data_IF_401585237991
#
_entry.id   IF_401585237991
#
_cell.length_a   1.000
_cell.length_b   1.000
_cell.length_c   1.000
_cell.angle_alpha   90.00
_cell.angle_beta   90.00
_cell.angle_gamma   90.00
#
_symmetry.space_group_name_H-M   'P 1'
#
loop_
_entity.id
_entity.type
_entity.pdbx_description
1 polymer ?
#
# COMPACT_ATOMS: atom_id res chain seq x y z
N UNK A 1 -7.56 0.38 9.67
CA UNK A 1 -6.72 -0.65 10.20
C UNK A 1 -5.09 -0.60 9.91
N UNK A 2 -4.80 -0.27 8.85
CA UNK A 2 -3.62 0.08 8.43
C UNK A 2 -3.46 0.74 6.91
N UNK A 3 -2.80 1.58 6.46
CA UNK A 3 -2.63 2.13 5.23
C UNK A 3 -1.89 1.66 4.56
N UNK A 4 -1.90 2.28 3.30
CA UNK A 4 -0.45 1.38 2.31
C UNK A 4 -0.81 2.16 0.97
N UNK A 5 0.23 2.24 -0.11
CA UNK A 5 0.35 2.45 -1.10
C UNK A 5 0.39 1.84 -2.71
N UNK A 6 -0.59 2.22 -3.53
CA UNK A 6 -0.81 1.24 -5.12
C UNK A 6 0.69 1.32 -5.43
N UNK A 7 1.25 -0.09 -5.59
CA UNK A 7 2.45 -0.26 -6.60
C UNK A 7 2.04 -0.79 -8.34
N UNK A 8 1.20 -1.61 -8.16
CA UNK A 8 0.72 -1.66 -9.51
C UNK A 8 -1.01 -2.15 -9.37
N UNK A 9 -1.52 -2.84 -10.86
CA UNK A 9 -2.83 -3.22 -10.82
C UNK A 9 -2.80 -4.34 -9.70
N UNK A 10 -2.40 -4.56 -8.93
CA UNK A 10 -2.41 -6.05 -8.23
C UNK A 10 -1.63 -6.14 -6.25
N UNK A 11 -0.97 -5.01 -6.79
CA UNK A 11 0.19 -4.35 -5.35
C UNK A 11 -0.10 -3.89 -4.42
N UNK A 12 -0.51 -3.67 -3.50
CA UNK A 12 -0.23 -2.48 -2.32
C UNK A 12 1.25 -2.91 -1.86
N UNK A 13 1.71 -1.75 -1.11
CA UNK A 13 2.79 -2.05 0.05
C UNK A 13 2.15 -1.20 0.91
N UNK A 14 3.04 -2.02 2.17
CA UNK A 14 2.07 -1.10 4.20
C UNK A 14 3.28 -2.38 4.30
N UNK A 15 2.64 -1.68 5.83
CA UNK A 15 4.18 -2.19 6.83
C UNK A 15 3.83 -3.80 7.08
N UNK A 16 4.93 -4.57 7.66
CA UNK A 16 4.63 -5.70 7.79
C UNK A 16 3.76 -5.92 9.43
N UNK A 17 4.45 -5.06 10.30
CA UNK A 17 3.96 -5.31 11.93
C UNK A 17 2.37 -5.09 11.89
N UNK A 18 1.77 -4.18 11.27
CA UNK A 18 0.47 -4.26 11.24
C UNK A 18 -0.17 -5.61 10.78
N UNK A 19 0.06 -6.08 9.87
CA UNK A 19 -0.22 -7.59 9.10
C UNK A 19 -0.17 -7.95 10.17
N UNK A 20 1.22 -8.71 10.74
CA UNK A 20 1.66 -9.69 11.70
C UNK A 20 0.95 -9.46 12.96
N UNK A 21 0.10 -7.99 13.30
CA UNK A 21 -0.08 -8.02 14.94
C UNK A 21 -1.62 -8.77 14.37
N UNK A 22 -2.50 -8.44 13.99
CA UNK A 22 -3.52 -8.59 13.37
C UNK A 22 -3.75 -9.72 12.98
N UNK A 23 -2.41 -11.09 12.56
CA UNK A 23 -2.73 -12.16 12.55
C UNK A 23 -2.47 -12.86 13.72
N UNK A 24 -1.80 -12.42 14.54
CA UNK A 24 -1.28 -12.91 15.95
C UNK A 24 -2.64 -12.95 16.85
N UNK A 25 -3.48 -11.67 16.65
CA UNK A 25 -4.82 -11.56 17.26
C UNK A 25 -5.65 -12.60 17.16
N UNK A 26 -6.01 -12.88 16.07
CA UNK A 26 -7.02 -13.45 15.13
C UNK A 26 -6.41 -14.72 14.58
N UNK A 27 -6.10 -16.08 15.17
CA UNK A 27 -5.15 -16.91 14.94
C UNK A 27 -6.31 -18.24 14.53
N UNK A 28 -5.55 -18.41 12.94
CA UNK A 28 -6.40 -19.41 11.99
C UNK A 28 -7.27 -18.76 11.33
N UNK A 29 -7.61 -17.69 11.38
CA UNK A 29 -8.43 -16.57 10.76
C UNK A 29 -7.70 -15.80 9.06
N UNK A 30 -7.63 -16.34 8.32
CA UNK A 30 -7.05 -15.44 6.78
C UNK A 30 -7.19 -14.08 6.48
N UNK A 31 -6.34 -13.51 6.41
CA UNK A 31 -5.83 -11.95 6.40
C UNK A 31 -7.38 -11.49 5.72
N UNK A 32 -7.71 -12.14 4.46
CA UNK A 32 -9.08 -11.78 3.44
C UNK A 32 -10.31 -12.09 4.53
N UNK A 33 -10.03 -12.40 5.53
CA UNK A 33 -11.54 -12.63 6.53
C UNK A 33 -11.34 -11.01 7.49
N UNK A 34 -10.23 -11.11 7.34
CA UNK A 34 -9.81 -9.73 9.01
C UNK A 34 -10.08 -8.52 8.42
N UNK A 35 -9.11 -8.39 6.82
CA UNK A 35 -9.42 -6.84 6.52
C UNK A 35 -9.75 -6.99 4.88
N UNK A 36 -9.80 -5.65 4.09
CA UNK A 36 -10.50 -5.63 2.63
C UNK A 36 -9.31 -4.15 2.37
N UNK A 37 -8.91 -3.97 1.14
CA UNK A 37 -8.51 -2.82 0.61
C UNK A 37 -9.60 -2.25 0.10
N UNK A 38 -9.45 -0.85 0.67
CA UNK A 38 -10.23 0.32 0.34
C UNK A 38 -9.67 1.42 -0.46
N UNK A 39 -9.64 2.05 -2.08
CA UNK A 39 -8.88 3.16 -2.61
C UNK A 39 -9.80 4.22 -3.15
N UNK A 40 -8.91 5.00 -3.34
CA UNK A 40 -9.43 6.45 -3.77
C UNK A 40 -10.19 7.26 -3.39
N UNK A 41 -10.06 6.92 -1.65
CA UNK A 41 -11.28 8.17 -0.60
C UNK A 41 -10.15 9.12 -0.26
N UNK A 42 -11.36 10.12 0.17
CA UNK A 42 -10.54 11.44 0.50
C UNK A 42 -11.19 11.69 1.60
N UNK A 43 -12.37 11.53 1.93
CA UNK A 43 -13.54 11.35 3.10
C UNK A 43 -13.52 9.75 3.33
N UNK A 44 -13.01 9.54 5.01
CA UNK A 44 -13.02 8.60 5.62
C UNK A 44 -14.51 7.69 5.55
N UNK A 45 -15.84 8.30 5.84
CA UNK A 45 -17.06 8.24 6.27
C UNK A 45 -17.86 8.02 4.98
N UNK A 46 -17.25 8.52 3.75
CA UNK A 46 -17.81 8.93 2.81
C UNK A 46 -17.75 7.35 2.17
N UNK A 47 -19.44 6.86 1.64
CA UNK A 47 -19.63 5.56 0.91
C UNK A 47 -20.08 5.74 -0.38
N UNK A 48 -20.10 6.99 -1.21
CA UNK A 48 -20.27 7.29 -2.41
C UNK A 48 -19.88 6.58 -3.55
N UNK A 49 -18.30 6.26 -3.07
CA UNK A 49 -17.57 5.80 -4.33
C UNK A 49 -16.98 4.15 -3.83
N UNK A 50 -17.64 3.97 -2.65
CA UNK A 50 -16.36 2.50 -2.27
C UNK A 50 -16.55 1.51 -3.24
N UNK A 51 -15.05 1.50 -3.26
CA UNK A 51 -14.91 0.21 -3.85
C UNK A 51 -13.60 -0.27 -2.93
N UNK A 52 -14.26 -2.01 -2.71
CA UNK A 52 -13.43 -2.69 -1.92
C UNK A 52 -12.62 -3.84 -2.89
N UNK A 53 -11.59 -4.28 -2.43
CA UNK A 53 -10.94 -5.42 -2.91
C UNK A 53 -9.97 -6.30 -2.10
N UNK A 54 -10.73 -7.48 -2.37
CA UNK A 54 -10.08 -8.85 -1.39
C UNK A 54 -8.80 -8.95 -1.59
N UNK A 55 -8.53 -9.42 -0.23
CA UNK A 55 -6.57 -9.66 0.36
C UNK A 55 -6.58 -11.15 -0.09
N UNK A 56 -5.84 -11.32 -1.15
CA UNK A 56 -5.65 -12.69 -1.97
C UNK A 56 -4.40 -13.22 -1.32
N UNK A 57 -3.45 -12.50 -1.06
CA UNK A 57 -2.43 -12.85 0.04
C UNK A 57 -1.06 -11.62 0.19
N UNK A 58 -0.81 -12.13 1.31
CA UNK A 58 0.65 -11.36 1.73
C UNK A 58 1.65 -11.70 2.00
N UNK A 59 2.88 -10.84 1.73
CA UNK A 59 3.96 -11.44 1.70
C UNK A 59 4.92 -10.53 2.57
N UNK A 60 5.28 -10.71 3.88
CA UNK A 60 6.46 -9.96 4.11
C UNK A 60 7.89 -9.96 3.98
N UNK A 61 9.03 -9.26 3.93
CA UNK A 61 9.67 -8.96 3.94
C UNK A 61 10.76 -10.10 4.45
N UNK A 62 11.62 -11.06 3.59
CA UNK A 62 11.92 -12.55 3.88
C UNK A 62 12.89 -12.16 5.52
N UNK A 63 13.59 -10.87 5.61
CA UNK A 63 14.20 -10.50 7.09
C UNK A 63 13.15 -10.14 7.50
N UNK A 64 12.06 -9.85 7.41
CA UNK A 64 11.20 -8.95 8.48
C UNK A 64 11.22 -9.72 9.93
N UNK A 65 11.41 -8.99 10.86
CA UNK A 65 11.75 -9.29 12.63
C UNK A 65 10.93 -8.17 13.32
N UNK A 66 10.10 -8.44 13.38
CA UNK A 66 9.02 -7.68 14.20
C UNK A 66 9.71 -7.40 15.70
N UNK A 67 10.35 -8.22 16.59
CA UNK A 67 11.01 -7.83 17.80
C UNK A 67 12.08 -7.04 17.63
N UNK A 68 13.09 -7.14 16.28
CA UNK A 68 14.13 -6.27 16.25
C UNK A 68 13.68 -5.03 15.53
N UNK A 69 12.14 -4.70 15.06
CA UNK A 69 12.27 -3.61 14.62
C UNK A 69 12.66 -3.60 13.09
N UNK A 70 13.24 -4.51 12.51
CA UNK A 70 13.72 -5.04 11.08
C UNK A 70 12.99 -5.17 10.03
N UNK A 71 13.65 -4.64 8.75
CA UNK A 71 12.19 -4.75 7.42
C UNK A 71 11.04 -4.78 7.18
N UNK A 72 10.34 -3.60 8.04
CA UNK A 72 8.66 -3.84 8.43
C UNK A 72 7.71 -3.46 7.37
N UNK A 73 8.27 -3.83 6.52
CA UNK A 73 7.80 -3.49 5.09
C UNK A 73 6.91 -5.37 4.46
N UNK A 74 5.68 -5.32 3.93
CA UNK A 74 5.05 -6.13 3.45
C UNK A 74 4.11 -5.79 2.04
N UNK A 75 4.00 -6.61 1.45
CA UNK A 75 3.27 -6.59 -0.44
C UNK A 75 1.93 -7.23 0.20
N UNK A 76 0.94 -6.79 -0.26
CA UNK A 76 -0.40 -7.63 0.00
C UNK A 76 -1.31 -7.10 -1.44
N UNK A 77 -1.14 -8.66 -2.01
CA UNK A 77 -1.84 -9.03 -3.58
C UNK A 77 -3.39 -8.70 -3.31
N UNK A 78 -4.02 -7.81 -4.65
CA UNK A 78 -5.49 -8.07 -4.00
C UNK A 78 -5.47 -9.47 -5.27
N UNK A 79 -7.10 -9.96 -4.95
CA UNK A 79 -7.54 -11.00 -6.15
C UNK A 79 -8.36 -10.20 -7.05
N UNK A 80 -8.84 -9.49 -7.09
CA UNK A 80 -9.43 -8.59 -8.24
C UNK A 80 -8.28 -7.73 -9.03
N UNK A 81 -8.05 -7.55 -10.16
CA UNK A 81 -7.42 -6.25 -10.60
C UNK A 81 -8.10 -4.66 -10.12
N UNK A 82 -6.70 -3.76 -9.74
CA UNK A 82 -7.60 -2.59 -9.52
C UNK A 82 -7.29 -1.90 -10.50
N UNK A 83 -8.82 -1.13 -10.63
CA UNK A 83 -9.11 -0.33 -11.83
C UNK A 83 -8.70 1.64 -11.34
N UNK A 84 -7.64 1.24 -12.52
CA UNK A 84 -7.02 2.35 -12.63
C UNK A 84 -8.18 3.68 -12.94
N UNK A 85 -8.57 5.21 -12.27
CA UNK A 85 -9.03 6.18 -12.15
C UNK A 85 -8.17 7.55 -12.36
N UNK A 86 -9.06 8.34 -11.87
CA UNK A 86 -8.45 10.06 -11.59
C UNK A 86 -8.32 10.17 -10.29
N UNK A 87 -8.46 9.04 -9.38
CA UNK A 87 -8.71 9.08 -8.03
C UNK A 87 -7.58 8.16 -7.59
N UNK A 88 -7.73 7.19 -8.48
CA UNK A 88 -7.07 5.37 -8.23
C UNK A 88 -5.46 5.52 -8.86
N UNK A 89 -4.60 5.46 -8.41
CA UNK A 89 -3.26 5.67 -9.58
C UNK A 89 -2.07 5.03 -8.37
N UNK A 90 -1.11 3.92 -8.92
CA UNK A 90 0.02 3.66 -8.28
C UNK A 90 1.15 4.57 -8.70
N UNK A 91 1.92 4.57 -7.69
CA UNK A 91 2.74 5.51 -7.22
C UNK A 91 4.25 4.61 -7.70
N UNK A 92 4.98 5.61 -7.80
CA UNK A 92 6.46 5.21 -8.51
C UNK A 92 7.30 4.92 -7.28
N UNK A 93 8.06 3.94 -6.85
CA UNK A 93 9.16 4.16 -6.12
C UNK A 93 9.94 4.78 -6.14
N UNK A 94 11.11 5.33 -5.67
CA UNK A 94 12.57 6.20 -5.65
C UNK A 94 13.57 5.32 -5.75
N UNK A 95 14.30 5.28 -7.11
CA UNK A 95 15.25 5.00 -7.90
C UNK A 95 16.44 5.45 -6.58
N UNK A 96 16.77 5.49 -5.24
CA UNK A 96 17.84 6.20 -4.72
C UNK A 96 17.49 6.43 -3.26
N UNK A 97 18.93 6.88 -2.66
CA UNK A 97 18.81 7.45 -1.55
C UNK A 97 18.04 8.65 -1.36
N UNK A 98 17.39 9.12 -0.50
CA UNK A 98 16.51 10.39 0.33
C UNK A 98 17.49 11.40 0.31
N UNK A 99 18.01 12.18 -0.25
CA UNK A 99 19.18 13.61 0.14
C UNK A 99 18.75 14.20 1.52
N UNK A 100 19.21 14.40 2.71
CA UNK A 100 19.15 14.84 3.65
C UNK A 100 18.63 16.48 3.43
N UNK A 101 17.78 17.00 4.18
CA UNK A 101 17.01 18.58 3.82
C UNK A 101 16.17 18.10 2.85
N UNK A 102 15.49 17.22 1.93
CA UNK A 102 14.61 16.84 0.81
C UNK A 102 12.94 16.98 1.70
N UNK A 103 12.21 17.82 0.89
CA UNK A 103 11.02 18.05 1.08
C UNK A 103 10.32 16.53 1.01
N UNK A 104 9.43 16.36 1.75
CA UNK A 104 9.21 14.75 2.04
C UNK A 104 7.24 15.64 2.52
N UNK A 105 6.50 14.63 2.30
CA UNK A 105 4.87 14.69 2.53
C UNK A 105 4.87 13.17 2.74
N UNK A 106 3.79 12.97 4.15
CA UNK A 106 3.00 11.99 4.51
C UNK A 106 1.59 12.00 4.46
N UNK A 107 0.85 11.50 4.02
CA UNK A 107 -0.65 11.47 3.94
C UNK A 107 -1.30 9.97 4.73
N UNK A 108 -2.15 10.93 5.50
CA UNK A 108 -3.11 9.32 6.85
C UNK A 108 -4.18 10.20 7.09
N UNK A 109 -5.30 9.70 7.58
CA UNK A 109 -6.57 9.86 8.20
C UNK A 109 -6.25 10.64 9.44
N UNK A 110 -5.19 10.24 10.06
CA UNK A 110 -5.01 10.48 11.65
C UNK A 110 -5.89 10.16 12.77
N UNK A 111 -5.04 9.98 14.18
CA UNK A 111 -6.06 10.25 15.08
C UNK A 111 -5.76 11.27 15.92
N UNK A 112 -7.15 11.74 15.97
CA UNK A 112 -7.04 13.28 17.13
C UNK A 112 -6.63 13.13 18.45
N UNK A 113 -6.04 14.01 18.72
CA UNK A 113 -4.78 13.87 20.51
C UNK A 113 -6.09 13.42 21.16
N UNK A 114 -5.57 12.34 22.28
CA UNK A 114 -5.66 12.71 23.86
C UNK A 114 -7.06 11.27 24.31
N UNK A 115 -7.91 10.70 22.86
CA UNK A 115 -8.81 10.34 23.39
C UNK A 115 -8.87 8.63 22.51
N UNK A 116 -8.55 8.22 22.84
CA UNK A 116 -8.73 6.64 22.01
C UNK A 116 -9.84 6.26 21.65
N UNK A 117 -10.91 6.74 21.16
CA UNK A 117 -11.97 6.15 20.76
C UNK A 117 -12.43 6.45 19.22
N UNK A 118 -12.44 4.98 19.07
CA UNK A 118 -12.68 4.73 17.16
C UNK A 118 -13.19 5.99 16.63
N UNK A 119 -13.79 7.07 16.99
CA UNK A 119 -14.76 8.33 16.40
C UNK A 119 -14.10 9.24 16.29
N UNK A 120 -12.62 9.13 16.61
CA UNK A 120 -11.80 10.63 16.84
C UNK A 120 -10.70 10.86 15.34
N UNK A 121 -10.85 9.81 14.12
CA UNK A 121 -10.39 10.15 12.70
C UNK A 121 -10.76 11.16 12.14
N UNK A 122 -9.57 12.05 11.51
CA UNK A 122 -10.33 13.16 10.63
C UNK A 122 -11.30 12.71 9.76
N UNK A 123 -12.00 13.15 9.16
CA UNK A 123 -13.16 13.07 8.21
C UNK A 123 -12.41 12.96 6.73
N UNK A 124 -11.62 13.91 6.71
CA UNK A 124 -10.64 14.13 5.63
C UNK A 124 -9.21 13.63 5.42
N UNK A 125 -8.51 13.32 4.76
CA UNK A 125 -7.86 12.70 4.19
C UNK A 125 -6.19 14.40 4.70
N UNK A 126 -5.13 13.81 5.57
CA UNK A 126 -4.72 14.99 5.95
C UNK A 126 -3.27 15.37 5.56
N UNK A 127 -2.37 15.72 5.36
CA UNK A 127 -1.07 15.55 4.56
C UNK A 127 -0.48 16.82 5.71
N UNK A 128 0.83 15.93 5.89
CA UNK A 128 2.34 16.44 6.66
C UNK A 128 3.05 16.84 5.37
N UNK A 129 3.72 17.74 5.49
CA UNK A 129 4.91 18.17 4.78
C UNK A 129 6.02 18.03 5.99
N UNK A 130 7.39 18.01 5.92
CA UNK A 130 8.75 17.65 6.39
C UNK A 130 9.52 17.35 5.57
N UNK A 131 10.78 17.61 6.61
CA UNK A 131 11.97 17.17 5.69
C UNK A 131 12.91 16.07 6.26
N UNK A 132 13.54 15.55 5.30
CA UNK A 132 13.98 14.03 5.80
C UNK A 132 15.60 14.45 6.55
N UNK A 133 15.53 14.02 7.40
CA UNK A 133 17.12 13.83 8.36
C UNK A 133 18.20 13.39 8.10
N UNK A 134 19.42 13.19 8.56
CA UNK A 134 20.33 11.96 8.06
C UNK A 134 20.24 11.40 9.37
N UNK A 135 20.58 9.55 9.10
CA UNK A 135 20.78 8.57 10.34
C UNK A 135 20.76 9.08 11.69
N UNK A 136 22.53 9.95 10.95
CA UNK A 136 22.90 10.63 12.46
C UNK A 136 22.66 11.05 13.10
N UNK A 137 21.53 12.43 13.13
CA UNK A 137 20.47 12.80 13.45
C UNK A 137 19.20 12.41 13.74
N UNK A 138 18.68 11.27 13.63
CA UNK A 138 17.94 10.39 13.35
C UNK A 138 18.32 9.96 15.14
N UNK A 139 19.10 9.29 14.87
CA UNK A 139 19.84 8.87 16.40
C UNK A 139 20.03 9.13 17.46
N UNK A 140 20.32 10.84 17.44
CA UNK A 140 21.14 11.86 18.44
C UNK A 140 19.54 12.25 18.93
N UNK A 141 18.66 12.81 18.22
CA UNK A 141 17.34 12.81 18.50
C UNK A 141 16.18 11.72 19.27
N UNK A 142 16.86 10.58 19.07
CA UNK A 142 15.85 9.01 19.37
C UNK A 142 16.99 8.79 20.74
N UNK A 143 18.18 8.97 21.05
CA UNK A 143 19.01 8.57 22.13
C UNK A 143 18.61 9.25 23.44
N UNK A 144 17.53 10.50 23.56
CA UNK A 144 17.13 10.65 24.86
C UNK A 144 16.34 9.95 25.52
N UNK A 145 15.77 8.88 24.68
CA UNK A 145 14.44 7.79 24.27
C UNK A 145 14.32 6.90 24.65
N UNK A 146 13.25 6.23 25.51
CA UNK A 146 13.29 4.89 25.36
C UNK A 146 12.85 4.27 24.39
N UNK A 147 14.13 3.43 23.82
CA UNK A 147 13.13 2.99 22.18
C UNK A 147 12.28 1.57 22.78
N UNK A 148 11.48 1.17 23.68
CA UNK A 148 10.25 0.46 24.13
C UNK A 148 8.96 1.22 24.26
N UNK A 149 9.25 2.91 24.65
CA UNK A 149 8.18 4.05 23.99
C UNK A 149 7.91 3.90 22.56
N UNK A 150 8.48 3.55 21.86
CA UNK A 150 8.38 3.41 20.42
C UNK A 150 6.75 2.85 19.74
N UNK A 151 5.66 3.63 20.14
CA UNK A 151 4.25 2.79 19.60
C UNK A 151 4.89 2.82 18.23
N UNK A 152 4.97 1.31 17.68
CA UNK A 152 3.88 0.53 16.75
C UNK A 152 2.75 0.82 16.47
N UNK A 153 2.61 2.38 16.10
CA UNK A 153 1.02 2.62 16.10
C UNK A 153 -0.30 1.87 15.64
N UNK A 154 -0.72 0.86 16.16
CA UNK A 154 -1.85 0.09 16.17
C UNK A 154 -3.28 0.32 16.16
N UNK A 155 -3.31 2.07 16.27
CA UNK A 155 -4.34 2.08 16.18
C UNK A 155 -4.41 3.07 14.52
N UNK A 156 -4.07 2.35 13.05
CA UNK A 156 -4.51 2.90 11.89
C UNK A 156 -3.51 3.41 11.53
N UNK A 157 -2.66 4.19 11.95
CA UNK A 157 -1.70 5.15 11.38
C UNK A 157 -0.66 4.97 10.66
N UNK A 158 -0.44 3.65 10.22
CA UNK A 158 0.69 2.98 9.93
C UNK A 158 0.90 2.18 8.49
N UNK A 159 1.28 2.31 8.18
CA UNK A 159 1.72 1.00 6.54
C UNK A 159 1.70 3.10 5.58
N UNK A 160 1.32 4.14 6.26
CA UNK A 160 0.84 5.46 4.83
C UNK A 160 2.25 5.41 4.23
N UNK A 161 1.96 6.18 3.58
CA UNK A 161 3.41 6.53 2.66
C UNK A 161 3.72 7.72 2.54
N UNK A 162 5.24 7.43 2.42
CA UNK A 162 5.81 9.04 3.05
C UNK A 162 6.25 8.84 1.38
N UNK A 163 6.10 10.25 0.66
CA UNK A 163 6.23 11.04 -0.78
C UNK A 163 7.04 11.55 -1.06
N UNK A 164 8.07 11.88 -2.26
CA UNK A 164 8.92 13.51 -2.31
C UNK A 164 8.87 13.27 -3.80
N UNK A 165 9.24 14.41 -4.44
CA UNK A 165 8.94 15.23 -5.73
C UNK A 165 10.12 14.49 -5.77
N UNK A 166 10.44 14.06 -7.39
CA UNK A 166 11.59 13.58 -8.12
C UNK A 166 11.51 13.28 -9.29
N UNK A 167 12.38 14.12 -10.11
CA UNK A 167 12.46 14.24 -11.37
C UNK A 167 10.82 14.98 -11.87
N UNK A 168 10.01 15.96 -11.51
CA UNK A 168 9.19 16.39 -11.34
C UNK A 168 7.98 15.32 -11.49
N UNK A 169 7.87 14.39 -10.76
CA UNK A 169 6.95 13.46 -10.40
C UNK A 169 6.86 13.25 -8.70
N UNK A 170 5.90 12.52 -8.25
CA UNK A 170 5.55 11.98 -6.93
C UNK A 170 6.44 10.73 -7.11
N UNK A 171 7.25 10.61 -6.05
CA UNK A 171 8.01 8.83 -6.29
C UNK A 171 7.56 8.74 -4.02
N UNK A 172 7.29 6.99 -4.18
CA UNK A 172 7.44 6.81 -2.80
C UNK A 172 8.38 6.65 -1.95
N UNK A 173 9.10 6.68 -0.68
CA UNK A 173 10.00 6.81 -0.31
C UNK A 173 10.12 5.83 0.38
N UNK A 174 8.63 5.83 1.21
CA UNK A 174 8.67 5.21 2.62
C UNK A 174 7.76 4.69 2.94
N UNK A 175 7.79 4.07 3.91
CA UNK A 175 6.05 3.14 4.80
C UNK A 175 6.73 4.02 5.74
N UNK A 176 5.53 4.19 6.47
CA UNK A 176 5.20 4.41 8.25
C UNK A 176 5.61 3.00 8.84
N UNK A 177 6.93 3.47 9.99
CA UNK A 177 6.77 2.06 10.70
C UNK A 177 6.45 2.16 11.83
N UNK A 178 6.87 3.29 12.40
CA UNK A 178 6.95 3.49 14.24
C UNK A 178 6.48 5.38 14.27
N UNK A 179 6.25 5.59 15.24
CA UNK A 179 5.70 6.78 16.02
C UNK A 179 6.18 6.85 17.60
N UNK A 180 6.85 7.90 17.92
CA UNK A 180 7.10 7.88 19.34
C UNK A 180 5.91 8.97 20.11
N UNK A 181 5.45 8.24 21.22
CA UNK A 181 4.38 9.02 21.90
C UNK A 181 3.64 10.15 21.41
N UNK A 182 2.55 10.07 20.34
CA UNK A 182 1.81 10.44 19.60
C UNK A 182 2.05 12.35 19.18
N UNK A 183 1.38 12.68 18.01
CA UNK A 183 2.04 13.78 17.70
C UNK A 183 2.02 15.26 18.59
N UNK A 184 3.70 15.53 18.75
CA UNK A 184 4.39 16.76 19.59
C UNK A 184 5.01 16.33 20.40
N UNK A 185 5.91 15.02 20.16
CA UNK A 185 7.37 14.85 20.47
C UNK A 185 8.08 15.28 20.18
N UNK A 186 9.51 15.79 19.98
CA UNK A 186 10.89 16.25 19.91
C UNK A 186 11.08 15.03 18.77
N UNK A 187 10.86 14.00 18.73
CA UNK A 187 11.47 12.63 17.89
C UNK A 187 10.86 12.52 16.59
N UNK A 188 11.75 12.40 15.82
CA UNK A 188 11.07 12.03 14.25
C UNK A 188 10.67 10.96 14.03
N UNK A 189 9.64 10.64 13.02
CA UNK A 189 8.73 9.76 12.68
C UNK A 189 9.39 9.04 12.37
N UNK A 190 9.56 7.48 12.22
CA UNK A 190 9.89 6.75 11.52
C UNK A 190 9.55 5.75 10.33
N UNK A 191 10.33 5.93 9.22
CA UNK A 191 10.08 5.16 7.93
C UNK A 191 10.67 4.03 7.69
N UNK A 192 10.28 2.93 7.23
CA UNK A 192 10.80 2.02 6.31
C UNK A 192 11.25 2.39 5.22
N UNK A 193 12.28 2.10 4.87
CA UNK A 193 13.24 3.31 3.39
C UNK A 193 13.02 2.17 2.67
N UNK A 194 12.39 2.36 1.64
CA UNK A 194 12.16 1.15 0.09
C UNK A 194 13.34 1.17 -0.74
N UNK A 195 13.83 2.05 -0.75
CA UNK A 195 15.30 2.03 -1.59
C UNK A 195 16.33 1.05 -1.31
N UNK A 196 15.49 0.49 -0.02
CA UNK A 196 16.75 -0.95 0.73
C UNK A 196 16.22 -2.04 0.15
N UNK A 197 14.79 -2.49 -0.28
CA UNK A 197 13.81 -3.18 -0.13
C UNK A 197 13.76 -3.21 -1.89
N UNK A 198 13.94 -2.34 -2.66
CA UNK A 198 13.69 -2.37 -4.05
C UNK A 198 13.83 -3.46 -5.11
N UNK A 199 15.00 -4.51 -5.06
CA UNK A 199 15.19 -5.27 -5.93
C UNK A 199 13.64 -6.56 -5.29
N UNK A 200 13.66 -6.50 -4.02
CA UNK A 200 12.50 -7.57 -3.58
C UNK A 200 11.23 -7.50 -3.61
N UNK A 201 10.93 -5.77 -3.55
CA UNK A 201 9.77 -5.25 -3.95
C UNK A 201 9.33 -5.56 -5.47
N UNK A 202 10.62 -5.45 -6.46
CA UNK A 202 10.08 -5.67 -7.88
C UNK A 202 10.21 -7.28 -8.25
N UNK A 203 10.95 -8.23 -7.21
CA UNK A 203 11.10 -8.83 -8.23
C UNK A 203 9.35 -9.76 -7.46
N UNK A 204 9.01 -9.80 -6.06
CA UNK A 204 7.88 -10.37 -5.43
C UNK A 204 6.81 -9.26 -6.41
N UNK A 205 6.79 -8.14 -6.53
CA UNK A 205 5.42 -7.36 -7.17
C UNK A 205 5.22 -7.30 -8.87
N UNK A 206 6.55 -7.92 -9.30
CA UNK A 206 6.89 -7.82 -10.89
C UNK A 206 6.56 -6.55 -11.45
N UNK A 207 7.02 -5.30 -10.85
CA UNK A 207 7.19 -3.88 -10.83
C UNK A 207 8.51 -3.77 -11.65
N UNK A 208 8.09 -3.96 -12.63
CA UNK A 208 9.82 -3.53 -14.06
C UNK A 208 9.72 -1.48 -13.59
N UNK A 209 10.28 -1.12 -12.86
CA UNK A 209 10.76 0.27 -12.90
C UNK A 209 11.57 0.92 -13.65
N UNK A 210 11.97 0.11 -15.10
CA UNK A 210 12.61 0.81 -15.96
C UNK A 210 12.05 0.92 -17.08
N UNK A 211 10.56 0.25 -16.70
CA UNK A 211 9.43 0.28 -18.06
C UNK A 211 8.32 1.44 -17.62
N UNK A 212 8.80 1.90 -16.97
CA UNK A 212 7.39 3.29 -16.33
C UNK A 212 7.22 4.46 -17.10
N UNK A 213 7.19 4.24 -18.95
CA UNK A 213 6.11 5.02 -19.64
C UNK A 213 4.26 4.12 -19.21
N UNK A 214 4.05 4.86 -18.16
CA UNK A 214 2.74 4.86 -17.80
C UNK A 214 1.68 4.21 -18.91
N UNK A 215 2.28 5.60 -20.25
CA UNK A 215 1.00 5.36 -21.32
C UNK A 215 1.17 3.75 -21.67
N UNK A 216 2.50 2.99 -21.87
CA UNK A 216 3.00 1.85 -22.34
C UNK A 216 2.08 0.80 -21.71
N UNK A 217 2.61 1.20 -19.87
CA UNK A 217 1.70 0.16 -19.09
C UNK A 217 0.18 0.17 -19.11
N UNK A 218 -1.07 1.38 -19.24
CA UNK A 218 -1.96 1.17 -19.91
C UNK A 218 -2.27 0.59 -21.04
N UNK A 219 -1.77 1.05 -21.86
CA UNK A 219 -2.31 0.51 -23.23
C UNK A 219 -1.98 -0.95 -23.19
N UNK A 220 -0.98 -1.79 -22.34
CA UNK A 220 -0.56 -3.46 -22.25
C UNK A 220 -1.67 -3.47 -21.45
N UNK A 221 -2.18 -3.07 -20.28
CA UNK A 221 -3.10 -3.38 -19.37
C UNK A 221 -4.35 -3.65 -20.52
N UNK A 222 -4.89 -2.44 -21.00
CA UNK A 222 -6.01 -1.80 -21.72
C UNK A 222 -6.18 -3.14 -23.10
N UNK A 223 -4.87 -4.06 -23.94
CA UNK A 223 -4.65 -4.64 -24.58
C UNK A 223 -4.94 -6.24 -23.66
N UNK A 224 -4.83 -6.77 -22.85
CA UNK A 224 -4.62 -7.55 -22.09
C UNK A 224 -6.38 -7.77 -21.58
N UNK A 225 -6.68 -6.79 -21.30
CA UNK A 225 -8.28 -6.87 -20.63
C UNK A 225 -9.15 -6.66 -22.24
N UNK A 226 -8.74 -6.15 -23.31
CA UNK A 226 -9.43 -6.72 -24.58
C UNK A 226 -9.33 -7.89 -25.05
N UNK A 227 -8.49 -8.62 -25.05
CA UNK A 227 -7.57 -10.15 -25.02
C UNK A 227 -8.83 -10.98 -24.36
N UNK A 228 -8.78 -10.61 -23.18
CA UNK A 228 -9.30 -11.43 -22.30
C UNK A 228 -11.55 -11.41 -22.77
N UNK A 229 -11.70 -10.26 -22.83
CA UNK A 229 -12.67 -9.66 -23.60
C UNK A 229 -13.02 -10.46 -24.59
N UNK A 230 -11.89 -10.59 -25.79
CA UNK A 230 -12.68 -11.24 -26.87
C UNK A 230 -12.28 -13.00 -26.64
N UNK A 231 -11.62 -13.66 -26.02
CA UNK A 231 -11.73 -14.55 -25.81
C UNK A 231 -12.98 -15.41 -25.24
N UNK A 232 -13.31 -14.41 -24.23
CA UNK A 232 -14.84 -14.63 -23.27
C UNK A 232 -15.97 -14.65 -24.23
N UNK A 233 -15.69 -13.61 -25.34
CA UNK A 233 -17.17 -13.62 -26.46
C UNK A 233 -16.37 -14.75 -27.52
N UNK A 234 -15.64 -15.64 -27.75
CA UNK A 234 -15.51 -16.48 -28.62
C UNK A 234 -15.70 -17.74 -27.93
N UNK A 235 -15.30 -17.77 -26.47
CA UNK A 235 -16.16 -18.99 -25.78
C UNK A 235 -17.09 -18.93 -25.59
N UNK A 236 -18.11 -17.79 -25.98
CA UNK A 236 -19.69 -17.83 -25.49
C UNK A 236 -20.11 -18.12 -27.23
N UNK A 237 -19.52 -17.69 -28.38
CA UNK A 237 -19.68 -18.26 -29.51
C UNK A 237 -19.73 -19.50 -29.53
N UNK A 238 -18.62 -20.21 -29.30
CA UNK A 238 -18.43 -21.33 -29.24
C UNK A 238 -19.55 -22.76 -28.98
N UNK A 239 -19.73 -22.25 -27.36
CA UNK A 239 -20.57 -23.01 -26.81
C UNK A 239 -22.26 -22.37 -27.35
N UNK A 240 -22.48 -21.26 -28.02
CA UNK A 240 -24.01 -21.32 -28.44
C UNK A 240 -24.20 -22.36 -30.01
N UNK A 241 -22.99 -22.12 -30.53
CA UNK A 241 -22.56 -22.90 -32.03
C UNK A 241 -23.20 -24.42 -31.26
N UNK A 242 -22.37 -25.17 -30.65
CA UNK A 242 -22.32 -26.26 -30.09
C UNK A 242 -24.03 -26.62 -29.63
N UNK A 243 -24.45 -25.49 -28.53
CA UNK A 243 -26.07 -25.91 -28.57
C UNK A 243 -26.70 -26.04 -29.54
N UNK A 244 -26.61 -25.27 -30.64
CA UNK A 244 -27.58 -24.83 -31.83
C UNK A 244 -27.20 -26.30 -32.68
N UNK A 245 -26.19 -26.83 -32.77
CA UNK A 245 -25.82 -27.83 -33.34
C UNK A 245 -26.45 -29.37 -32.79
N UNK A 246 -26.57 -29.24 -31.44
CA UNK A 246 -27.24 -30.32 -30.52
C UNK A 246 -28.71 -30.41 -31.03
N UNK A 247 -29.43 -28.92 -30.78
CA UNK A 247 -30.56 -28.87 -31.20
C UNK A 247 -31.09 -29.13 -32.21
N UNK A 248 -30.62 -28.87 -33.69
CA UNK A 248 -30.50 -29.74 -34.28
C UNK A 248 -30.33 -30.58 -34.76
N UNK A 249 -29.80 -31.73 -34.16
CA UNK A 249 -29.33 -33.00 -34.38
C UNK A 249 -30.24 -34.18 -33.72
N UNK A 250 -31.34 -33.17 -32.70
CA UNK A 250 -32.50 -34.28 -31.65
C UNK A 250 -34.32 -33.64 -32.40
N UNK A 251 -33.85 -32.98 -33.50
CA UNK A 251 -35.24 -32.53 -34.43
C UNK A 251 -34.99 -33.79 -35.92
#
# INVERSE_FOLDING_TARGET
>A
LGSGAILNVRFIITQASFIWKLMRTYPGQPLSELARIRLGQVELKSKIDDRFYTIYSHTYHPEFDFEAARNDVALVRTREYIDFNRFVQPIKLLSGPIPEGSLVSYTDWGAEKDTAAQDDYKEKLQKLDARAISNDQCKELLSPWDLQDLVYDTRGNVGGPLVMIADGRAQLVGVMSYVYRACNSLVPGGFERLWNHHEWIAEESSVNYSDTNFGEMCRVVRNVAAQILMQNKETVRRRRAIRAAKENSEA
#
